data_IF_552220690165
#
_entry.id   IF_552220690165
#
_cell.length_a   1.000
_cell.length_b   1.000
_cell.length_c   1.000
_cell.angle_alpha   90.00
_cell.angle_beta   90.00
_cell.angle_gamma   90.00
#
_symmetry.space_group_name_H-M   'P 1'
#
loop_
_entity.id
_entity.type
_entity.pdbx_description
1 polymer ?
#
# COMPACT_ATOMS: atom_id res chain seq x y z
N UNK A 1 -14.10 4.08 22.44
CA UNK A 1 -13.93 2.17 22.22
C UNK A 1 -12.59 2.36 22.16
N UNK A 2 -11.93 1.25 23.27
CA UNK A 2 -10.49 0.74 23.37
C UNK A 2 -10.45 0.38 22.36
N UNK A 3 -9.46 0.94 21.54
CA UNK A 3 -8.30 -0.30 20.25
C UNK A 3 -7.92 -1.61 21.27
N UNK A 4 -8.02 -2.37 21.33
CA UNK A 4 -7.04 -3.93 21.79
C UNK A 4 -5.88 -3.27 21.92
N UNK A 5 -5.06 -3.36 22.90
CA UNK A 5 -3.34 -3.11 22.64
C UNK A 5 -3.10 -4.61 21.74
N UNK A 6 -2.47 -4.00 20.57
CA UNK A 6 -1.64 -5.66 19.73
C UNK A 6 -0.76 -6.04 21.01
N UNK A 7 -0.70 -7.37 20.81
CA UNK A 7 0.37 -8.20 21.66
C UNK A 7 1.46 -7.26 21.61
N UNK A 8 2.32 -6.68 21.93
CA UNK A 8 4.26 -6.20 21.88
C UNK A 8 4.91 -7.12 20.69
N UNK A 9 5.09 -8.13 21.21
CA UNK A 9 5.49 -9.25 20.43
C UNK A 9 5.04 -9.47 18.65
N UNK A 10 3.73 -9.04 18.62
CA UNK A 10 3.30 -9.59 17.56
C UNK A 10 3.63 -7.99 16.57
N UNK A 11 3.81 -6.98 17.15
CA UNK A 11 3.84 -5.59 16.28
C UNK A 11 5.55 -5.54 16.25
N UNK A 12 6.48 -6.02 17.24
CA UNK A 12 7.94 -6.44 16.91
C UNK A 12 8.29 -7.90 15.46
N UNK A 13 7.92 -8.24 15.62
CA UNK A 13 7.63 -9.17 14.38
C UNK A 13 7.19 -8.60 13.23
N UNK A 14 6.06 -7.68 13.07
CA UNK A 14 5.63 -7.33 11.67
C UNK A 14 6.63 -5.59 11.63
N UNK A 15 7.06 -5.15 12.38
CA UNK A 15 8.04 -4.15 12.32
C UNK A 15 9.37 -3.77 11.33
N UNK A 16 9.13 -3.46 10.32
CA UNK A 16 10.58 -3.34 9.12
C UNK A 16 11.31 -2.51 9.85
N UNK A 17 12.69 -2.96 9.79
CA UNK A 17 13.67 -1.60 10.56
C UNK A 17 14.12 -0.45 9.79
N UNK A 18 13.33 -0.67 8.37
CA UNK A 18 13.58 0.94 7.51
C UNK A 18 12.21 1.45 7.48
N UNK A 19 12.20 3.01 7.82
CA UNK A 19 10.97 3.94 7.47
C UNK A 19 10.17 3.58 9.09
N UNK A 20 10.29 2.96 9.97
CA UNK A 20 9.16 2.96 10.96
C UNK A 20 7.97 3.66 11.04
N UNK A 21 8.51 5.01 10.77
CA UNK A 21 7.45 5.98 11.27
C UNK A 21 6.58 6.33 10.40
N UNK A 22 6.55 6.13 9.07
CA UNK A 22 5.88 6.16 7.60
C UNK A 22 4.77 5.00 8.25
N UNK A 23 3.51 5.34 8.21
CA UNK A 23 2.27 4.67 8.80
C UNK A 23 1.61 4.45 7.16
N UNK A 24 1.98 5.00 6.31
CA UNK A 24 1.60 4.78 5.09
C UNK A 24 2.51 3.56 4.55
N UNK A 25 3.31 3.80 4.35
CA UNK A 25 4.45 2.87 3.82
C UNK A 25 4.16 1.49 4.85
N UNK A 26 3.76 1.19 5.94
CA UNK A 26 3.63 -0.01 7.01
C UNK A 26 2.48 -0.22 6.76
N UNK A 27 1.18 0.43 6.17
CA UNK A 27 0.05 -0.08 5.71
C UNK A 27 0.09 -0.60 4.28
N UNK A 28 1.34 -0.01 3.35
CA UNK A 28 1.04 -0.78 2.09
C UNK A 28 2.32 -2.15 2.39
N UNK A 29 3.15 -2.65 2.86
CA UNK A 29 3.86 -3.68 3.39
C UNK A 29 2.76 -4.15 3.65
N UNK A 30 2.48 -4.33 5.02
CA UNK A 30 1.06 -4.93 5.51
C UNK A 30 0.31 -5.99 4.38
N UNK A 31 -0.34 -4.94 3.27
CA UNK A 31 -1.22 -5.41 2.09
C UNK A 31 -0.09 -6.50 1.53
N UNK A 32 1.21 -6.40 1.25
CA UNK A 32 1.55 -7.79 0.59
C UNK A 32 1.80 -8.99 1.12
N UNK A 33 1.82 -9.08 2.96
CA UNK A 33 1.78 -10.16 3.57
C UNK A 33 0.29 -10.44 3.08
N UNK A 34 -0.79 -10.55 3.32
CA UNK A 34 -2.25 -10.81 2.53
C UNK A 34 -2.46 -12.16 1.40
N UNK A 35 -2.71 -13.46 1.45
CA UNK A 35 -2.24 -14.54 0.92
C UNK A 35 -3.46 -14.41 -0.17
N UNK A 36 -3.81 -15.12 -1.72
CA UNK A 36 -4.76 -15.34 -2.20
C UNK A 36 -5.27 -16.19 -1.80
N UNK A 37 -6.41 -16.60 -2.08
CA UNK A 37 -7.10 -17.86 -1.20
C UNK A 37 -6.65 -19.09 -1.40
N UNK A 38 -6.23 -19.01 -3.13
CA UNK A 38 -5.88 -20.37 -3.76
C UNK A 38 -4.52 -21.07 -2.98
N UNK A 39 -3.48 -19.91 -2.59
CA UNK A 39 -2.30 -20.09 -2.38
C UNK A 39 -2.18 -21.30 -1.26
N UNK A 40 -2.94 -21.45 -0.19
CA UNK A 40 -3.11 -22.33 1.23
C UNK A 40 -3.33 -23.97 0.74
N UNK A 41 -4.09 -23.81 -0.21
CA UNK A 41 -4.04 -25.14 -0.90
C UNK A 41 -3.12 -25.80 -1.99
N UNK A 42 -2.36 -24.90 -2.36
CA UNK A 42 -1.33 -25.30 -3.48
C UNK A 42 0.23 -26.04 -2.67
N UNK A 43 -0.07 -24.92 -1.45
CA UNK A 43 1.82 -25.65 -0.16
C UNK A 43 1.01 -26.21 0.04
N UNK A 44 -0.51 -26.39 0.42
CA UNK A 44 -0.58 -27.86 0.95
C UNK A 44 -0.86 -29.50 0.32
N UNK A 45 -0.80 -29.06 -0.94
CA UNK A 45 -0.64 -30.09 -1.97
C UNK A 45 0.32 -31.38 -2.14
N UNK A 46 2.05 -30.30 -1.94
CA UNK A 46 2.62 -30.86 -2.10
C UNK A 46 3.00 -31.78 -0.75
N UNK A 47 2.59 -31.28 0.59
CA UNK A 47 2.89 -31.80 1.97
C UNK A 47 1.84 -32.84 1.99
N UNK A 48 0.51 -32.83 1.14
CA UNK A 48 -0.13 -34.25 1.12
C UNK A 48 0.21 -35.44 0.71
N UNK A 49 1.00 -35.31 -0.46
CA UNK A 49 1.45 -36.14 -1.29
C UNK A 49 2.75 -37.04 -0.63
N UNK A 50 3.69 -35.55 0.09
CA UNK A 50 4.83 -36.52 1.25
C UNK A 50 3.95 -37.81 2.35
N UNK A 51 2.63 -37.34 2.68
CA UNK A 51 1.83 -37.43 3.80
C UNK A 51 1.69 -39.09 3.08
N UNK A 52 0.83 -39.26 2.36
CA UNK A 52 0.49 -40.13 1.66
C UNK A 52 1.40 -41.06 0.98
N UNK A 53 2.78 -40.82 0.87
CA UNK A 53 4.61 -41.89 0.59
C UNK A 53 4.51 -42.08 2.26
N UNK A 54 4.42 -41.40 2.96
CA UNK A 54 4.86 -42.06 4.23
C UNK A 54 3.98 -42.75 4.71
N UNK A 55 2.56 -42.41 4.62
CA UNK A 55 1.74 -43.74 4.74
C UNK A 55 1.54 -45.10 4.58
N UNK A 56 2.12 -44.77 2.98
CA UNK A 56 2.52 -46.06 2.70
C UNK A 56 4.02 -46.89 2.86
N UNK A 57 5.19 -46.15 3.00
CA UNK A 57 6.00 -46.63 3.30
C UNK A 57 6.30 -47.03 4.71
N UNK A 58 5.88 -46.40 5.92
CA UNK A 58 5.92 -46.15 7.40
C UNK A 58 4.65 -46.47 8.20
N UNK A 59 3.69 -45.21 8.12
CA UNK A 59 2.89 -45.77 9.25
C UNK A 59 1.31 -44.81 9.08
N UNK A 60 0.93 -45.58 8.12
CA UNK A 60 -0.86 -45.22 7.70
C UNK A 60 -1.35 -44.75 8.89
N UNK A 61 -1.95 -45.11 9.85
CA UNK A 61 -2.58 -43.83 11.31
C UNK A 61 -1.93 -42.65 11.08
N UNK A 62 -0.64 -42.99 11.62
CA UNK A 62 0.08 -41.62 12.03
C UNK A 62 0.35 -40.68 10.50
N UNK A 63 0.10 -41.08 9.05
CA UNK A 63 -0.12 -40.55 8.10
C UNK A 63 -1.54 -39.86 7.87
N UNK A 64 -2.72 -40.24 8.32
CA UNK A 64 -3.86 -40.16 7.73
C UNK A 64 -4.34 -39.17 8.78
N UNK A 65 -3.74 -39.51 10.29
CA UNK A 65 -4.01 -38.11 11.50
C UNK A 65 -3.46 -36.80 11.33
N UNK A 66 -2.16 -36.94 10.63
CA UNK A 66 -1.71 -35.72 10.20
C UNK A 66 -2.26 -34.98 8.77
N UNK A 67 -2.59 -36.06 7.93
CA UNK A 67 -3.61 -35.03 6.82
C UNK A 67 -4.64 -34.45 7.01
N UNK A 68 -5.57 -35.24 7.95
CA UNK A 68 -7.13 -34.67 8.70
C UNK A 68 -6.06 -32.98 9.59
N UNK A 69 -5.29 -32.61 10.08
CA UNK A 69 -4.73 -31.89 10.81
C UNK A 69 -4.30 -30.54 9.51
N UNK A 70 -3.12 -31.66 8.40
CA UNK A 70 -3.14 -30.39 7.52
C UNK A 70 -4.42 -29.97 6.84
N UNK A 71 -5.53 -30.76 6.43
CA UNK A 71 -6.26 -30.29 5.81
C UNK A 71 -7.60 -29.56 6.87
N UNK A 72 -7.28 -29.51 8.38
CA UNK A 72 -8.14 -28.74 8.75
C UNK A 72 -7.44 -27.30 8.87
N UNK A 73 -6.08 -27.28 9.03
CA UNK A 73 -5.42 -26.47 9.04
C UNK A 73 -5.68 -25.23 7.93
N UNK A 74 -5.50 -25.59 6.76
CA UNK A 74 -5.34 -25.06 5.23
C UNK A 74 -7.26 -24.77 4.79
N UNK A 75 -7.94 -25.33 5.84
CA UNK A 75 -9.51 -25.05 4.98
C UNK A 75 -9.35 -23.49 6.42
N UNK A 76 -9.28 -23.68 8.01
CA UNK A 76 -8.95 -22.37 8.53
C UNK A 76 -8.60 -21.34 7.91
N UNK A 77 -6.99 -21.18 7.36
CA UNK A 77 -6.18 -20.31 6.46
C UNK A 77 -7.33 -19.81 5.41
N UNK A 78 -7.80 -20.81 4.59
CA UNK A 78 -8.39 -20.47 3.69
C UNK A 78 -9.77 -19.67 4.10
N UNK A 79 -10.48 -20.11 5.06
CA UNK A 79 -11.82 -19.66 5.82
C UNK A 79 -11.48 -17.98 5.79
N UNK A 80 -9.98 -17.68 7.12
CA UNK A 80 -9.98 -16.94 7.16
C UNK A 80 -9.01 -15.48 6.36
N UNK A 81 -8.96 -16.04 5.69
CA UNK A 81 -8.13 -15.15 4.11
C UNK A 81 -9.52 -14.83 3.09
N UNK A 82 -10.75 -15.16 3.04
CA UNK A 82 -12.04 -14.79 2.31
C UNK A 82 -13.05 -14.49 3.12
N UNK A 83 -13.15 -13.94 4.37
CA UNK A 83 -13.35 -13.08 5.70
C UNK A 83 -13.05 -11.98 5.71
N UNK A 84 -13.71 -11.35 5.01
CA UNK A 84 -13.44 -9.50 4.73
C UNK A 84 -12.06 -9.10 6.04
N UNK A 85 -10.97 -8.44 5.01
CA UNK A 85 -9.87 -7.64 6.09
C UNK A 85 -10.89 -6.44 6.69
N UNK A 86 -10.43 -6.10 7.82
CA UNK A 86 -9.31 -6.44 8.60
C UNK A 86 -9.17 -7.17 9.57
N UNK A 87 -10.30 -8.22 9.87
CA UNK A 87 -10.84 -8.50 11.39
C UNK A 87 -9.73 -8.99 12.46
N UNK A 88 -8.58 -9.58 11.94
CA UNK A 88 -7.96 -10.67 12.27
C UNK A 88 -6.80 -10.62 11.83
N UNK A 89 -5.59 -10.15 11.14
CA UNK A 89 -4.05 -10.26 10.94
C UNK A 89 -3.65 -11.20 11.75
N UNK A 90 -3.58 -11.28 12.74
CA UNK A 90 -3.21 -12.30 14.20
C UNK A 90 -3.08 -13.42 13.87
N UNK A 91 -4.69 -14.05 13.84
CA UNK A 91 -4.79 -15.19 13.43
C UNK A 91 -4.83 -15.33 12.31
N UNK A 92 -4.61 -14.98 11.18
CA UNK A 92 -4.14 -15.30 10.03
C UNK A 92 -2.25 -16.01 9.72
N UNK A 93 -1.57 -14.85 10.72
CA UNK A 93 -0.40 -14.93 11.13
C UNK A 93 0.09 -15.87 11.94
N UNK A 94 -0.67 -16.36 13.23
CA UNK A 94 -0.79 -17.30 14.07
C UNK A 94 -1.08 -18.96 13.72
N UNK A 95 -2.16 -18.64 12.48
CA UNK A 95 -1.96 -20.50 11.87
C UNK A 95 -1.02 -20.59 10.30
N UNK A 96 -0.30 -19.82 10.14
CA UNK A 96 0.54 -20.07 8.93
C UNK A 96 1.61 -20.23 9.89
N UNK A 97 1.98 -20.06 11.15
CA UNK A 97 3.00 -20.34 11.98
C UNK A 97 3.11 -21.54 12.47
N UNK A 98 1.50 -22.11 13.01
CA UNK A 98 1.42 -23.51 13.05
C UNK A 98 1.01 -24.76 12.12
N UNK A 99 1.03 -24.11 10.27
CA UNK A 99 1.18 -24.53 9.84
C UNK A 99 2.52 -25.29 9.07
N UNK A 100 3.22 -24.01 9.30
CA UNK A 100 4.80 -24.62 9.33
C UNK A 100 5.40 -25.39 10.33
N UNK A 101 5.20 -25.03 11.28
CA UNK A 101 5.37 -26.56 12.67
C UNK A 101 5.42 -27.71 12.28
N UNK A 102 4.04 -27.39 11.79
CA UNK A 102 3.26 -28.90 11.33
C UNK A 102 4.09 -29.84 10.27
N UNK A 103 4.59 -28.64 9.19
CA UNK A 103 4.99 -28.90 7.87
C UNK A 103 6.78 -29.51 8.36
N UNK A 104 6.89 -28.65 9.44
CA UNK A 104 8.66 -28.96 9.94
C UNK A 104 8.08 -30.32 10.98
N UNK A 105 7.25 -30.97 11.56
CA UNK A 105 6.91 -31.76 11.92
C UNK A 105 7.03 -32.97 11.28
N UNK A 106 6.38 -32.88 9.84
CA UNK A 106 6.37 -33.71 9.04
C UNK A 106 7.42 -34.52 8.26
N UNK A 107 8.21 -33.35 8.23
CA UNK A 107 9.56 -33.63 7.34
C UNK A 107 10.90 -34.36 8.89
N UNK A 108 10.21 -33.80 9.78
CA UNK A 108 11.21 -34.42 11.21
C UNK A 108 11.29 -36.09 10.90
N UNK A 109 9.59 -36.25 11.27
CA UNK A 109 8.88 -37.94 11.36
C UNK A 109 9.88 -38.41 9.48
N UNK A 110 9.76 -37.95 8.47
CA UNK A 110 10.33 -38.50 7.41
C UNK A 110 11.76 -38.70 7.43
N UNK A 111 12.70 -37.86 8.14
CA UNK A 111 14.08 -37.67 8.44
C UNK A 111 14.32 -39.29 8.99
N UNK A 112 13.51 -38.84 10.68
CA UNK A 112 13.30 -40.17 11.53
C UNK A 112 13.09 -41.54 10.50
N UNK A 113 12.29 -41.57 9.97
CA UNK A 113 11.95 -42.63 9.11
C UNK A 113 12.88 -43.88 8.31
N UNK A 114 14.54 -43.35 8.44
CA UNK A 114 15.46 -43.97 7.83
C UNK A 114 15.30 -44.50 6.39
N UNK A 115 14.12 -43.87 5.77
CA UNK A 115 13.89 -44.11 4.34
C UNK A 115 14.56 -43.07 3.37
N UNK A 116 15.53 -43.51 2.48
CA UNK A 116 16.40 -42.10 2.09
C UNK A 116 14.90 -41.00 0.92
N UNK A 117 14.19 -42.61 0.20
CA UNK A 117 12.95 -41.63 -0.59
C UNK A 117 12.25 -40.45 0.26
N UNK A 118 11.78 -40.86 1.20
CA UNK A 118 11.39 -39.64 2.37
C UNK A 118 12.61 -38.80 2.76
N UNK A 119 13.01 -39.06 3.25
CA UNK A 119 14.23 -38.31 3.68
C UNK A 119 14.14 -36.79 2.65
N UNK A 120 14.83 -37.63 0.95
CA UNK A 120 15.41 -36.50 -0.09
C UNK A 120 14.09 -35.91 -0.19
N UNK A 121 12.75 -36.39 -0.66
CA UNK A 121 11.83 -35.94 -0.86
C UNK A 121 10.80 -34.53 -0.03
N UNK A 122 11.24 -34.98 1.11
CA UNK A 122 10.75 -33.92 2.60
C UNK A 122 11.72 -32.45 1.78
N UNK A 123 13.33 -33.03 2.03
CA UNK A 123 14.19 -32.28 1.98
C UNK A 123 14.41 -31.11 0.97
N UNK A 124 13.75 -31.92 -0.45
CA UNK A 124 13.22 -30.87 -1.27
C UNK A 124 12.15 -30.48 -1.31
N UNK A 125 10.95 -30.61 -0.49
CA UNK A 125 9.55 -30.02 -0.83
C UNK A 125 10.02 -28.72 0.43
N UNK A 126 10.48 -28.79 1.76
CA UNK A 126 10.86 -27.78 2.46
C UNK A 126 12.11 -27.08 1.98
N UNK A 127 12.51 -27.21 1.18
CA UNK A 127 13.63 -26.23 0.37
C UNK A 127 12.57 -25.27 -0.37
N UNK A 128 11.58 -25.78 -1.27
CA UNK A 128 11.26 -25.65 -2.26
C UNK A 128 9.80 -24.35 -1.25
N UNK A 129 9.22 -24.67 -0.34
CA UNK A 129 8.30 -23.99 0.42
C UNK A 129 9.24 -22.75 1.46
N UNK A 130 10.40 -23.00 1.91
CA UNK A 130 11.11 -22.24 2.65
C UNK A 130 11.59 -21.01 1.67
N UNK A 131 12.21 -21.21 0.04
CA UNK A 131 12.04 -20.48 -0.24
C UNK A 131 11.04 -19.18 -0.97
N UNK A 132 9.93 -20.10 -1.31
CA UNK A 132 8.49 -19.33 -1.69
C UNK A 132 8.03 -18.50 -0.21
N UNK A 133 8.26 -19.08 1.13
CA UNK A 133 8.10 -18.25 2.01
C UNK A 133 8.42 -16.98 2.42
N UNK A 134 10.17 -17.26 1.83
CA UNK A 134 11.13 -16.14 2.44
C UNK A 134 10.74 -14.22 1.16
N UNK A 135 9.99 -14.96 -0.42
CA UNK A 135 9.31 -14.16 -1.29
C UNK A 135 8.59 -13.62 -0.61
N UNK A 136 7.44 -13.97 0.02
CA UNK A 136 6.00 -14.08 0.17
C UNK A 136 6.05 -13.08 1.61
N UNK A 137 6.97 -13.73 2.30
CA UNK A 137 6.87 -12.65 3.46
C UNK A 137 7.77 -11.81 3.90
N UNK A 138 9.17 -11.71 3.27
CA UNK A 138 9.76 -10.63 2.58
C UNK A 138 9.28 -8.92 3.21
N UNK A 139 8.07 -8.72 3.84
CA UNK A 139 7.65 -7.40 4.08
C UNK A 139 7.90 -7.38 6.11
N UNK A 140 8.06 -8.80 6.46
CA UNK A 140 8.62 -9.09 7.35
C UNK A 140 9.09 -10.01 7.56
N UNK A 141 10.19 -9.42 7.89
CA UNK A 141 11.64 -10.16 7.50
C UNK A 141 11.98 -11.29 9.03
N UNK A 142 11.83 -10.66 10.37
CA UNK A 142 11.55 -11.25 11.38
C UNK A 142 10.47 -12.73 11.55
N UNK A 143 9.59 -12.22 10.64
CA UNK A 143 8.23 -13.13 10.64
C UNK A 143 8.58 -14.52 9.79
N UNK A 144 9.22 -14.00 8.67
CA UNK A 144 9.80 -15.06 7.50
C UNK A 144 10.70 -15.43 8.08
N UNK A 145 11.83 -15.12 9.03
CA UNK A 145 13.08 -15.74 9.77
C UNK A 145 12.20 -17.06 10.81
N UNK A 146 11.16 -16.65 11.25
CA UNK A 146 10.45 -17.56 12.38
C UNK A 146 9.71 -18.85 11.51
N UNK A 147 9.44 -18.56 10.36
CA UNK A 147 8.45 -19.40 9.62
C UNK A 147 9.84 -20.45 9.23
N UNK A 148 10.83 -20.28 8.18
CA UNK A 148 11.99 -20.82 8.14
C UNK A 148 12.55 -21.91 9.11
N UNK A 149 12.56 -21.14 10.02
CA UNK A 149 12.92 -21.68 11.29
C UNK A 149 12.79 -22.83 11.09
N UNK A 150 10.57 -22.69 11.95
CA UNK A 150 10.02 -24.06 12.08
C UNK A 150 9.70 -25.17 11.28
N UNK A 151 9.98 -24.14 9.98
CA UNK A 151 9.90 -25.21 9.13
C UNK A 151 10.97 -26.58 8.52
N UNK A 152 12.52 -25.56 8.58
CA UNK A 152 13.65 -26.48 8.50
C UNK A 152 14.28 -27.02 9.45
N UNK A 153 14.13 -26.61 10.43
CA UNK A 153 15.15 -26.62 11.66
C UNK A 153 15.08 -28.20 12.32
N UNK A 154 13.72 -28.40 12.49
CA UNK A 154 13.32 -29.83 13.33
C UNK A 154 13.87 -31.04 12.06
N UNK A 155 13.77 -31.02 10.79
CA UNK A 155 14.11 -31.85 9.80
C UNK A 155 16.02 -31.69 9.79
N UNK A 156 16.60 -31.00 10.21
CA UNK A 156 18.00 -30.53 10.13
C UNK A 156 18.36 -31.33 11.44
N UNK A 157 18.16 -30.90 12.49
CA UNK A 157 17.85 -31.49 13.88
C UNK A 157 17.65 -33.04 13.94
N UNK A 158 17.22 -33.70 13.15
CA UNK A 158 16.46 -34.92 13.03
C UNK A 158 18.00 -36.02 12.55
N UNK A 159 18.74 -35.07 11.82
CA UNK A 159 19.42 -35.67 10.99
C UNK A 159 21.00 -36.73 11.52
N UNK A 160 21.51 -36.16 12.79
CA UNK A 160 22.21 -36.73 13.88
C UNK A 160 21.11 -38.01 14.35
N UNK A 161 19.77 -38.07 14.06
CA UNK A 161 19.04 -39.37 15.19
C UNK A 161 18.54 -40.33 14.01
N UNK A 162 18.99 -39.45 12.20
CA UNK A 162 19.00 -40.93 11.02
C UNK A 162 19.21 -42.23 11.49
N UNK A 163 18.67 -43.53 10.82
CA UNK A 163 19.05 -44.69 11.07
C UNK A 163 20.31 -44.40 9.61
N UNK A 164 20.11 -43.47 8.60
CA UNK A 164 21.05 -43.46 7.37
C UNK A 164 22.22 -43.20 8.18
N UNK A 165 23.21 -43.67 7.22
CA UNK A 165 24.77 -42.87 7.57
C UNK A 165 25.39 -42.10 6.61
N UNK A 166 25.87 -41.14 7.60
CA UNK A 166 26.32 -40.04 7.29
C UNK A 166 25.85 -39.09 6.89
N UNK A 167 23.88 -38.87 7.33
CA UNK A 167 23.61 -37.68 7.33
C UNK A 167 23.65 -36.80 8.38
N UNK A 168 23.97 -37.15 9.67
CA UNK A 168 24.68 -36.09 10.60
C UNK A 168 25.48 -35.41 10.04
N UNK A 169 25.54 -35.03 8.95
CA UNK A 169 26.88 -34.15 8.38
C UNK A 169 25.96 -33.14 7.98
N UNK A 170 24.34 -33.19 7.73
CA UNK A 170 23.44 -31.78 7.50
C UNK A 170 23.54 -31.23 8.52
N UNK A 171 23.69 -31.47 10.16
CA UNK A 171 23.86 -30.25 11.18
C UNK A 171 24.76 -29.54 11.07
N UNK A 172 25.87 -29.93 10.07
CA UNK A 172 27.03 -28.64 10.03
C UNK A 172 26.40 -27.64 8.74
N UNK A 173 25.62 -27.99 8.08
CA UNK A 173 25.21 -26.84 6.91
C UNK A 173 24.05 -25.73 8.18
N UNK A 174 23.89 -26.03 8.96
CA UNK A 174 22.83 -25.30 9.55
C UNK A 174 23.11 -24.27 9.59
N UNK A 175 24.57 -23.70 10.26
CA UNK A 175 24.81 -22.25 10.48
C UNK A 175 24.39 -21.18 8.98
N UNK A 176 25.54 -22.13 7.69
CA UNK A 176 25.31 -21.85 6.13
C UNK A 176 23.78 -21.34 6.01
N UNK A 177 23.09 -22.46 6.52
CA UNK A 177 21.73 -22.41 5.79
C UNK A 177 20.91 -21.03 6.78
N UNK A 178 21.05 -20.87 8.24
CA UNK A 178 20.29 -19.57 8.65
C UNK A 178 21.26 -18.30 8.22
N UNK A 179 22.79 -18.00 7.79
CA UNK A 179 23.47 -17.13 6.74
C UNK A 179 22.83 -16.92 5.64
N UNK A 180 22.22 -17.90 4.32
CA UNK A 180 21.76 -17.77 3.60
C UNK A 180 20.51 -17.35 3.48
N UNK A 181 19.53 -17.82 4.65
CA UNK A 181 18.30 -17.73 4.53
C UNK A 181 18.04 -16.17 5.45
N UNK A 182 19.18 -15.75 6.31
CA UNK A 182 18.89 -14.21 6.51
C UNK A 182 19.34 -13.46 5.25
N UNK A 183 20.54 -13.66 5.04
CA UNK A 183 20.90 -12.74 3.11
C UNK A 183 19.87 -13.04 2.56
N UNK A 184 19.10 -13.77 1.88
CA UNK A 184 17.40 -13.77 1.20
C UNK A 184 16.77 -12.99 1.17
N UNK A 185 16.69 -13.29 2.94
CA UNK A 185 14.98 -12.41 3.30
C UNK A 185 15.62 -10.94 3.27
N UNK A 186 16.69 -10.60 3.80
CA UNK A 186 17.21 -9.00 3.42
C UNK A 186 17.34 -8.28 2.33
N UNK A 187 17.28 -9.44 1.09
CA UNK A 187 17.66 -8.86 -0.12
C UNK A 187 16.03 -9.00 -0.78
N UNK A 188 15.48 -9.74 -0.43
CA UNK A 188 14.03 -9.95 -0.86
C UNK A 188 13.08 -8.28 0.26
N UNK A 189 13.46 -8.27 1.16
CA UNK A 189 12.85 -7.27 1.90
C UNK A 189 13.48 -5.76 1.42
N UNK A 190 14.56 -5.81 0.47
CA UNK A 190 15.01 -4.61 0.25
C UNK A 190 14.17 -3.95 -1.42
N UNK A 191 14.18 -4.92 -1.59
CA UNK A 191 13.29 -5.19 -3.12
C UNK A 191 11.94 -4.51 -2.62
N UNK A 192 11.13 -5.42 -1.95
CA UNK A 192 10.16 -5.00 -1.19
C UNK A 192 9.90 -3.60 -1.36
N UNK A 193 10.51 -3.08 -0.11
CA UNK A 193 10.74 -1.81 0.25
C UNK A 193 11.26 -0.46 -0.82
N UNK A 194 11.92 -0.85 -1.57
CA UNK A 194 12.23 -0.43 -2.99
C UNK A 194 10.82 0.07 -3.87
N UNK A 195 10.48 -1.32 -4.31
CA UNK A 195 8.90 -1.44 -5.04
C UNK A 195 7.91 -0.26 -4.23
N UNK A 196 7.74 -0.24 -3.15
CA UNK A 196 6.95 0.55 -2.28
C UNK A 196 7.60 1.87 -2.30
N UNK A 197 8.31 2.32 -2.56
CA UNK A 197 9.01 3.52 -2.26
C UNK A 197 8.43 4.43 -3.74
N UNK A 198 9.15 3.69 -4.76
CA UNK A 198 8.87 3.84 -6.10
C UNK A 198 7.44 3.73 -6.53
N UNK A 199 6.79 3.63 -6.16
CA UNK A 199 4.94 2.97 -6.51
C UNK A 199 4.49 4.33 -5.76
N UNK A 200 5.18 4.71 -4.23
CA UNK A 200 4.32 6.14 -3.75
C UNK A 200 4.87 7.35 -4.76
N UNK A 201 6.04 7.17 -4.99
CA UNK A 201 6.30 8.72 -5.94
C UNK A 201 5.95 8.48 -7.23
N UNK A 202 5.87 7.24 -7.31
CA UNK A 202 5.07 7.42 -8.64
C UNK A 202 3.64 7.75 -8.93
N UNK A 203 2.70 7.13 -7.55
CA UNK A 203 1.66 8.41 -7.78
C UNK A 203 1.52 9.54 -6.87
N UNK A 204 2.41 10.10 -6.30
CA UNK A 204 3.11 11.46 -6.05
C UNK A 204 3.20 12.57 -7.30
N UNK A 205 3.52 11.88 -8.10
CA UNK A 205 4.16 12.47 -9.24
C UNK A 205 3.01 12.25 -10.12
N UNK A 206 1.60 11.15 -10.21
CA UNK A 206 0.38 11.06 -10.76
C UNK A 206 -0.68 12.15 -10.76
N UNK A 207 -0.38 12.89 -9.38
CA UNK A 207 -1.34 13.49 -8.48
C UNK A 207 -0.64 15.20 -8.33
N UNK A 208 0.33 15.10 -9.63
CA UNK A 208 0.75 16.54 -9.57
C UNK A 208 0.55 16.95 -11.27
N UNK A 209 0.37 18.51 -11.57
CA UNK A 209 0.38 19.03 -12.64
C UNK A 209 1.78 19.97 -13.05
N UNK A 210 2.49 19.74 -14.41
CA UNK A 210 3.25 19.33 -14.68
C UNK A 210 4.10 20.89 -14.81
N UNK A 211 2.86 21.63 -15.40
CA UNK A 211 2.99 22.56 -15.21
C UNK A 211 3.14 23.89 -14.34
N UNK A 212 2.10 23.80 -13.39
CA UNK A 212 1.87 24.26 -12.22
C UNK A 212 2.69 23.86 -11.17
N UNK A 213 2.80 22.50 -11.23
CA UNK A 213 3.38 21.99 -9.52
C UNK A 213 2.43 21.68 -8.92
N UNK A 214 1.11 22.51 -8.90
CA UNK A 214 0.09 22.04 -8.11
C UNK A 214 -0.66 20.49 -8.00
N UNK A 215 -1.37 20.19 -7.16
CA UNK A 215 -2.58 19.46 -7.41
C UNK A 215 -2.88 19.15 -9.12
N UNK A 216 -2.74 18.21 -9.73
CA UNK A 216 -3.96 17.69 -10.95
C UNK A 216 -5.08 17.43 -10.92
N UNK A 217 -5.84 17.20 -11.64
CA UNK A 217 -7.60 16.57 -11.44
C UNK A 217 -7.61 15.47 -10.61
N UNK A 218 -6.39 14.10 -10.75
CA UNK A 218 -6.44 13.41 -10.38
C UNK A 218 -6.57 13.45 -8.44
N UNK A 219 -5.39 14.16 -8.33
CA UNK A 219 -4.71 14.44 -6.74
C UNK A 219 -5.83 15.33 -6.14
N UNK A 220 -6.81 16.28 -6.37
CA UNK A 220 -7.72 17.27 -6.43
C UNK A 220 -8.63 16.30 -5.89
N UNK A 221 -9.35 15.37 -6.55
CA UNK A 221 -10.37 14.56 -6.48
C UNK A 221 -10.22 13.48 -5.21
N UNK A 222 -8.56 13.06 -5.15
CA UNK A 222 -8.39 12.31 -4.11
C UNK A 222 -8.37 13.09 -2.70
N UNK A 223 -8.16 14.33 -2.49
CA UNK A 223 -8.09 15.39 -1.19
C UNK A 223 -10.04 15.40 -1.32
N UNK A 224 -10.21 15.91 -2.20
CA UNK A 224 -12.25 15.62 -2.20
C UNK A 224 -13.09 14.16 -1.60
N UNK A 225 -12.13 13.27 -1.73
CA UNK A 225 -12.73 11.97 -1.52
C UNK A 225 -12.51 11.84 0.24
N UNK A 226 -11.43 12.14 1.01
CA UNK A 226 -11.40 12.17 2.11
C UNK A 226 -12.12 13.22 2.93
N UNK A 227 -12.48 14.17 2.27
CA UNK A 227 -13.58 15.31 2.62
C UNK A 227 -14.99 14.67 3.04
N UNK A 228 -15.39 13.89 1.50
CA UNK A 228 -17.07 13.13 1.51
C UNK A 228 -16.74 12.10 2.26
N UNK A 229 -15.81 11.54 3.23
CA UNK A 229 -15.82 10.06 3.59
C UNK A 229 -16.67 10.39 5.16
N UNK A 230 -17.38 9.51 4.97
CA UNK A 230 -18.37 9.06 6.25
C UNK A 230 -17.85 9.33 7.76
N UNK A 231 -16.73 8.49 7.73
CA UNK A 231 -15.68 8.64 9.02
C UNK A 231 -15.15 9.98 9.80
N UNK A 232 -15.04 10.57 8.61
CA UNK A 232 -14.37 12.20 8.68
C UNK A 232 -15.29 13.19 9.67
N UNK A 233 -15.70 13.51 10.77
CA UNK A 233 -16.45 13.98 11.49
C UNK A 233 -16.10 15.51 11.91
N UNK A 234 -14.86 16.07 11.52
CA UNK A 234 -14.20 17.30 11.66
C UNK A 234 -13.27 17.21 10.56
N UNK A 235 -13.25 18.09 9.67
CA UNK A 235 -12.41 18.39 8.11
C UNK A 235 -11.74 19.39 8.95
N UNK A 236 -10.50 19.65 8.81
CA UNK A 236 -9.33 21.24 9.06
C UNK A 236 -10.29 21.55 7.50
N UNK A 237 -10.43 21.31 6.46
CA UNK A 237 -10.97 22.30 5.11
C UNK A 237 -12.04 22.62 5.48
N UNK A 238 -12.32 24.18 5.21
CA UNK A 238 -14.18 24.80 5.02
C UNK A 238 -14.21 25.40 3.99
N UNK A 239 -13.58 25.57 3.00
CA UNK A 239 -14.13 26.36 1.86
C UNK A 239 -13.63 25.42 0.86
N UNK A 240 -14.19 25.26 -0.45
CA UNK A 240 -14.05 25.16 -1.73
C UNK A 240 -13.99 26.89 -2.42
N UNK A 241 -12.71 26.84 -2.99
CA UNK A 241 -12.95 27.74 -3.83
C UNK A 241 -12.70 27.60 -5.38
N UNK A 242 -13.55 28.03 -6.62
CA UNK A 242 -13.12 27.49 -7.68
C UNK A 242 -12.92 28.56 -8.24
N UNK A 243 -11.74 28.95 -9.16
CA UNK A 243 -11.64 30.10 -10.39
C UNK A 243 -11.16 29.70 -11.23
N UNK A 244 -11.80 30.18 -12.65
CA UNK A 244 -11.67 29.53 -13.85
C UNK A 244 -11.21 31.20 -14.84
N UNK A 245 -9.99 30.96 -15.00
CA UNK A 245 -9.04 32.06 -15.83
C UNK A 245 -10.01 31.92 -17.47
N UNK A 246 -10.02 33.35 -18.06
CA UNK A 246 -11.01 33.34 -19.56
C UNK A 246 -9.99 34.80 -20.27
N UNK A 247 -10.26 34.28 -21.02
CA UNK A 247 -9.94 33.14 -22.18
C UNK A 247 -9.00 32.77 -22.42
N UNK A 248 -8.51 32.03 -21.87
CA UNK A 248 -7.50 30.76 -21.44
C UNK A 248 -7.48 30.14 -22.97
N UNK A 249 -8.48 29.87 -23.40
CA UNK A 249 -8.39 29.15 -24.59
C UNK A 249 -8.27 29.40 -25.83
N UNK A 250 -9.03 31.12 -25.80
CA UNK A 250 -8.77 31.95 -27.06
C UNK A 250 -7.27 32.07 -26.75
N UNK A 251 -6.42 32.43 -25.67
CA UNK A 251 -4.55 32.62 -25.87
C UNK A 251 -3.91 31.57 -26.41
N UNK A 252 -4.28 30.26 -26.24
CA UNK A 252 -3.95 29.00 -26.89
C UNK A 252 -4.34 29.30 -28.31
N UNK A 253 -4.98 29.69 -28.65
CA UNK A 253 -5.22 29.88 -30.40
C UNK A 253 -4.82 30.98 -30.99
N UNK A 254 -4.71 31.92 -30.60
CA UNK A 254 -4.02 33.02 -31.09
C UNK A 254 -2.62 33.50 -30.99
N UNK A 255 -1.93 32.40 -30.25
CA UNK A 255 -0.45 32.75 -29.13
C UNK A 255 0.47 31.53 -29.62
N UNK A 256 -0.65 30.56 -28.99
CA UNK A 256 -0.40 29.22 -29.42
C UNK A 256 0.46 28.53 -28.29
N UNK A 257 0.47 27.13 -27.91
CA UNK A 257 1.04 26.43 -26.85
C UNK A 257 2.11 26.92 -25.61
N UNK A 258 3.24 27.58 -26.85
CA UNK A 258 4.21 27.92 -25.69
C UNK A 258 3.83 29.10 -24.61
N UNK A 259 3.17 30.37 -25.72
CA UNK A 259 2.62 31.06 -24.57
C UNK A 259 1.63 30.66 -23.65
N UNK A 260 0.61 30.16 -23.90
CA UNK A 260 -0.61 29.24 -23.44
C UNK A 260 -0.02 28.76 -21.91
N UNK A 261 1.24 27.65 -22.32
CA UNK A 261 1.93 27.11 -21.19
C UNK A 261 2.89 27.94 -19.70
N UNK A 262 3.31 28.83 -20.77
CA UNK A 262 4.43 30.14 -19.99
C UNK A 262 3.12 30.91 -18.97
N UNK A 263 2.10 31.53 -19.20
CA UNK A 263 0.78 31.71 -18.81
C UNK A 263 0.54 30.92 -17.57
N UNK A 264 0.26 29.91 -18.11
CA UNK A 264 -0.22 28.95 -16.87
C UNK A 264 0.54 28.19 -15.98
N UNK A 265 2.20 28.67 -16.09
CA UNK A 265 3.36 28.83 -15.05
C UNK A 265 3.17 30.04 -14.28
N UNK A 266 3.39 31.06 -14.86
CA UNK A 266 2.90 32.44 -14.00
C UNK A 266 1.64 32.08 -13.09
N UNK A 267 0.50 31.84 -13.43
CA UNK A 267 -0.28 31.84 -13.03
C UNK A 267 0.11 30.86 -11.67
N UNK A 268 0.69 29.39 -12.13
CA UNK A 268 0.85 28.45 -10.95
C UNK A 268 2.02 29.27 -9.42
N UNK A 269 2.61 30.31 -10.46
CA UNK A 269 3.75 30.76 -9.07
C UNK A 269 2.72 31.80 -8.61
N UNK A 270 2.25 32.91 -9.05
CA UNK A 270 1.25 34.03 -8.43
C UNK A 270 0.47 33.43 -7.40
N UNK A 271 -0.38 32.03 -7.72
CA UNK A 271 -1.44 31.69 -7.09
C UNK A 271 0.01 30.51 -5.62
N UNK A 272 0.91 30.62 -6.16
CA UNK A 272 2.02 29.80 -5.06
C UNK A 272 2.29 30.68 -3.80
N UNK A 273 2.46 32.13 -4.22
CA UNK A 273 2.61 33.11 -3.28
C UNK A 273 1.56 33.29 -2.58
N UNK A 274 -0.23 33.37 -3.19
CA UNK A 274 -1.30 34.13 -2.48
C UNK A 274 -2.28 32.70 -1.43
N UNK A 275 -1.33 31.20 -1.65
CA UNK A 275 -2.52 30.92 -0.71
C UNK A 275 -0.88 30.12 0.00
N UNK A 276 -1.34 29.45 1.55
CA UNK A 276 -0.90 28.77 2.72
C UNK A 276 -0.42 27.72 2.30
N UNK A 277 0.88 27.32 3.09
CA UNK A 277 1.04 25.58 2.34
C UNK A 277 0.15 24.97 3.58
N UNK A 278 -0.29 24.87 4.12
CA UNK A 278 -1.96 24.22 4.74
C UNK A 278 -2.64 24.11 3.63
N UNK A 279 -3.29 25.19 2.95
CA UNK A 279 -4.11 25.30 1.56
C UNK A 279 -4.03 24.13 0.47
N UNK A 280 -4.60 23.32 -0.18
CA UNK A 280 -4.64 23.10 -1.51
C UNK A 280 -5.19 23.47 -2.68
N UNK A 281 -3.93 23.35 -3.50
CA UNK A 281 -4.44 24.21 -4.74
C UNK A 281 -4.14 22.86 -5.59
N UNK A 282 -5.27 23.10 -6.71
CA UNK A 282 -5.36 21.67 -7.56
C UNK A 282 -5.47 22.57 -8.82
N UNK A 283 -5.07 22.01 -10.01
CA UNK A 283 -5.40 22.24 -11.17
C UNK A 283 -5.99 21.22 -11.80
N UNK A 284 -7.68 21.84 -11.99
CA UNK A 284 -8.65 20.54 -12.28
C UNK A 284 -8.93 20.57 -13.93
N UNK A 285 -9.08 21.43 -14.72
CA UNK A 285 -8.90 21.25 -16.01
C UNK A 285 -8.45 22.78 -16.68
N UNK A 286 -8.06 22.91 -17.78
CA UNK A 286 -7.26 23.84 -18.71
C UNK A 286 -7.27 25.03 -17.82
N UNK A 287 -8.01 26.02 -17.37
CA UNK A 287 -7.44 27.71 -16.74
C UNK A 287 -8.65 27.38 -15.50
N UNK A 288 -8.86 26.24 -15.04
CA UNK A 288 -9.55 25.74 -13.95
C UNK A 288 -8.68 25.56 -12.68
N UNK A 289 -8.94 26.34 -11.45
CA UNK A 289 -8.40 25.88 -10.37
C UNK A 289 -9.29 26.02 -9.15
N UNK A 290 -8.75 24.88 -8.52
CA UNK A 290 -9.29 24.39 -7.14
C UNK A 290 -8.62 24.96 -6.14
N UNK A 291 -9.28 25.71 -5.09
CA UNK A 291 -8.74 25.89 -3.53
C UNK A 291 -9.48 25.54 -2.36
N UNK A 292 -9.01 24.51 -1.88
CA UNK A 292 -9.12 24.12 -0.67
C UNK A 292 -8.62 24.85 0.43
N UNK A 293 -9.16 25.36 1.62
CA UNK A 293 -8.94 26.64 2.26
C UNK A 293 -9.06 25.83 3.61
N UNK A 294 -7.55 25.94 4.58
CA UNK A 294 -7.82 25.53 5.76
C UNK A 294 -8.24 26.33 6.63
N UNK A 295 -9.40 26.20 7.62
CA UNK A 295 -9.75 27.32 8.61
C UNK A 295 -10.10 28.26 8.53
N UNK A 296 -10.74 29.09 7.53
CA UNK A 296 -11.40 30.04 7.15
C UNK A 296 -12.78 30.25 7.60
N UNK A 297 -12.58 31.19 8.60
CA UNK A 297 -14.05 31.91 9.48
C UNK A 297 -15.55 31.81 8.17
N UNK A 298 -16.46 31.63 8.62
CA UNK A 298 -17.52 31.71 7.58
C UNK A 298 -17.83 33.38 7.90
N UNK A 299 -18.17 33.91 6.52
CA UNK A 299 -18.42 35.56 6.14
C UNK A 299 -17.00 36.08 6.09
N UNK A 300 -15.94 35.38 5.76
CA UNK A 300 -14.78 35.92 5.12
C UNK A 300 -14.21 35.58 3.91
N UNK A 301 -15.08 34.71 3.11
CA UNK A 301 -14.75 34.63 1.65
C UNK A 301 -14.76 35.60 0.74
N UNK A 302 -15.40 36.97 1.07
CA UNK A 302 -14.74 37.64 0.04
C UNK A 302 -13.63 38.89 1.07
N UNK A 303 -13.20 38.87 1.95
CA UNK A 303 -11.60 39.00 2.56
C UNK A 303 -10.62 38.33 1.58
N UNK A 304 -11.05 36.94 1.28
CA UNK A 304 -10.15 35.76 0.99
C UNK A 304 -10.08 36.04 -0.69
N UNK A 305 -10.70 36.42 -1.92
CA UNK A 305 -11.18 36.74 -2.77
C UNK A 305 -10.55 38.02 -2.98
N UNK A 306 -10.83 39.27 -1.92
CA UNK A 306 -10.32 40.12 -2.30
C UNK A 306 -8.70 40.21 -2.40
N UNK A 307 -7.86 39.48 -2.13
CA UNK A 307 -7.16 38.97 -1.75
C UNK A 307 -6.13 38.74 -2.78
N UNK A 308 -6.65 37.81 -3.11
CA UNK A 308 -6.70 36.36 -4.11
C UNK A 308 -6.73 37.42 -5.83
N UNK A 309 -7.96 37.85 -6.20
CA UNK A 309 -8.08 38.04 -7.52
C UNK A 309 -7.07 39.27 -7.99
N UNK A 310 -7.28 40.62 -7.30
CA UNK A 310 -6.74 41.41 -7.82
C UNK A 310 -5.01 41.50 -8.57
N UNK A 311 -4.29 40.43 -7.55
CA UNK A 311 -3.05 39.66 -8.40
C UNK A 311 -2.65 38.91 -9.24
N UNK A 312 -3.93 38.10 -9.82
CA UNK A 312 -4.11 37.50 -10.22
C UNK A 312 -4.72 38.01 -11.82
N UNK A 313 -5.03 38.48 -12.02
CA UNK A 313 -5.84 39.30 -12.76
C UNK A 313 -4.61 40.51 -13.21
N UNK A 314 -3.52 40.75 -12.86
CA UNK A 314 -2.57 42.15 -13.37
C UNK A 314 -2.20 41.37 -14.52
N UNK A 315 -2.12 41.90 -15.82
CA UNK A 315 -1.33 41.66 -17.17
C UNK A 315 -0.30 40.76 -16.77
N UNK A 316 0.21 39.68 -17.76
CA UNK A 316 0.92 39.00 -18.06
C UNK A 316 2.03 39.06 -18.78
N UNK A 317 2.87 39.44 -18.95
CA UNK A 317 4.08 40.04 -19.91
C UNK A 317 4.70 39.10 -20.73
N UNK A 318 4.90 39.16 -21.74
CA UNK A 318 5.79 37.53 -22.35
C UNK A 318 6.77 38.36 -23.51
N UNK A 319 7.10 39.48 -22.94
CA UNK A 319 8.30 40.45 -23.44
C UNK A 319 7.48 40.76 -25.41
N UNK A 320 8.71 39.75 -26.27
CA UNK A 320 8.18 40.59 -27.67
C UNK A 320 6.81 40.33 -27.65
N UNK A 321 6.41 39.17 -27.05
CA UNK A 321 4.52 38.62 -27.36
C UNK A 321 3.43 39.53 -27.20
N UNK A 322 3.62 40.47 -26.25
CA UNK A 322 3.24 41.38 -25.56
C UNK A 322 2.40 41.17 -24.27
N UNK A 323 1.79 42.22 -23.41
CA UNK A 323 0.79 41.71 -22.82
C UNK A 323 -0.36 41.23 -22.82
N UNK A 324 -0.58 39.74 -21.68
CA UNK A 324 -2.40 39.25 -22.08
C UNK A 324 -2.92 39.36 -20.46
N UNK A 325 -4.19 40.07 -20.47
CA UNK A 325 -4.65 40.13 -19.13
C UNK A 325 -6.03 39.19 -19.76
N UNK A 326 -5.75 38.31 -18.19
CA UNK A 326 -6.87 36.96 -18.13
C UNK A 326 -7.88 37.92 -16.99
N UNK A 327 -9.40 37.72 -17.12
CA UNK A 327 -10.32 37.89 -16.43
C UNK A 327 -10.43 36.54 -15.39
N UNK A 328 -11.11 36.63 -13.95
CA UNK A 328 -11.23 35.87 -13.65
C UNK A 328 -13.04 35.50 -13.16
N UNK A 329 -13.48 34.48 -13.24
CA UNK A 329 -14.72 33.88 -12.99
C UNK A 329 -14.21 33.35 -11.56
N UNK A 330 -15.43 33.27 -10.47
CA UNK A 330 -14.93 32.80 -8.95
C UNK A 330 -15.97 32.39 -8.33
N UNK A 331 -16.04 30.87 -8.16
CA UNK A 331 -17.10 30.76 -6.90
C UNK A 331 -16.50 30.43 -5.85
N UNK A 332 -17.53 30.11 -4.47
CA UNK A 332 -16.83 29.44 -3.42
C UNK A 332 -18.57 28.52 -2.95
N UNK A 333 -17.07 27.45 -2.22
CA UNK A 333 -18.70 26.71 -1.85
C UNK A 333 -17.90 26.18 -0.28
N UNK A 334 -19.15 26.74 0.72
CA UNK A 334 -18.44 26.05 1.96
C UNK A 334 -18.49 24.70 2.38
N UNK A 335 -17.43 24.12 2.76
CA UNK A 335 -17.66 22.34 3.14
C UNK A 335 -18.18 22.23 4.18
N UNK A 336 -19.29 21.57 4.12
CA UNK A 336 -20.53 20.94 5.07
C UNK A 336 -20.77 19.44 5.43
N UNK A 337 -21.24 18.70 5.67
CA UNK A 337 -21.26 17.88 5.71
C UNK A 337 -22.02 16.57 4.68
N UNK A 338 -22.62 17.77 4.17
CA UNK A 338 -23.84 17.76 2.93
C UNK A 338 -23.38 17.14 1.60
N UNK A 339 -21.76 16.88 1.60
CA UNK A 339 -21.37 16.08 0.50
C UNK A 339 -21.07 15.17 0.77
N UNK A 340 -21.82 14.37 0.17
CA UNK A 340 -21.37 12.55 0.43
C UNK A 340 -20.62 12.12 -1.20
N UNK A 341 -20.05 12.69 -1.84
CA UNK A 341 -19.42 12.31 -2.81
C UNK A 341 -18.81 13.67 -3.59
N UNK A 342 -17.28 12.59 -4.69
CA UNK A 342 -17.19 14.30 -5.05
C UNK A 342 -17.23 14.83 -6.21
N UNK A 343 -18.60 13.88 -6.56
CA UNK A 343 -19.10 14.71 -7.86
C UNK A 343 -20.27 15.24 -7.56
N UNK A 344 -21.15 14.96 -6.30
CA UNK A 344 -21.50 16.10 -5.75
C UNK A 344 -21.12 18.03 -4.90
N UNK A 345 -20.15 17.46 -4.37
CA UNK A 345 -19.16 18.67 -4.29
C UNK A 345 -18.83 19.64 -6.01
N UNK A 346 -18.16 19.00 -6.70
CA UNK A 346 -18.06 19.34 -7.90
C UNK A 346 -19.11 20.10 -8.89
N UNK A 347 -20.22 19.16 -8.52
CA UNK A 347 -21.70 19.93 -9.43
C UNK A 347 -21.93 21.02 -8.09
N UNK A 348 -21.70 21.68 -6.96
CA UNK A 348 -22.05 22.32 -5.99
C UNK A 348 -21.12 23.84 -6.62
N UNK A 349 -19.98 23.24 -6.33
CA UNK A 349 -18.91 23.94 -7.09
C UNK A 349 -18.84 24.98 -8.46
N UNK A 350 -19.63 23.56 -9.16
CA UNK A 350 -19.30 24.59 -11.13
C UNK A 350 -20.94 25.48 -11.11
N UNK A 351 -21.85 25.30 -10.05
CA UNK A 351 -23.20 25.86 -10.04
C UNK A 351 -22.66 27.37 -9.55
N UNK A 352 -21.62 27.27 -8.27
CA UNK A 352 -21.22 28.69 -7.60
C UNK A 352 -20.96 29.24 -8.46
N UNK A 353 -20.12 28.75 -9.76
CA UNK A 353 -19.23 29.41 -10.60
C UNK A 353 -19.74 30.30 -11.49
N UNK A 354 -21.48 29.72 -12.13
CA UNK A 354 -21.90 29.63 -13.02
C UNK A 354 -23.40 31.07 -12.45
N UNK A 355 -22.97 31.01 -11.11
CA UNK A 355 -24.21 32.09 -10.80
C UNK A 355 -23.48 33.56 -10.39
N UNK A 356 -22.37 33.73 -10.60
CA UNK A 356 -21.71 35.25 -10.83
C UNK A 356 -21.28 35.80 -12.15
N UNK A 357 -21.19 34.64 -13.22
CA UNK A 357 -21.16 35.33 -14.65
C UNK A 357 -22.50 35.43 -15.49
N UNK A 358 -23.68 36.21 -14.56
CA UNK A 358 -24.95 36.60 -15.46
C UNK A 358 -24.78 38.19 -14.89
N UNK A 359 -24.48 38.76 -14.58
CA UNK A 359 -24.48 40.17 -14.04
C UNK A 359 -23.35 41.15 -14.37
#
# INVERSE_FOLDING_TARGET
MLTPKKPALLNWLLQSSHQADNAQFQRQMRLTLVPSPATPWLNAAGVALLLLAYGWLSNLAIAAALLALLALLTAGRWWLARVTPPIRPTAMLVTVLLWCALVGAIALLAMLSGRMLLILSAGLLITALAFWLMQRHAAAPRFALLEIMLLTLPYLLAAPLSRVQNLFLLADIIPLWLLLAHGLIAFYHRQVAQYVTLTAEKQKAAHRDHLTGFLNRAGGEAVMQEICHPATTIHPLSHLFIIEFTPLAALYQSHGVLIGDDVLRTIGERLKMLVRPSDFVCRYSGGQFLILVHGLPYGSEGEFLARIVPPLEVPYDFGAFGEVTLRLNTGVLALTQDYKTVASLMTAAQQALGIKGKD
#
